data_IF_446296942733
#
_entry.id   IF_446296942733
#
_cell.length_a   1.000
_cell.length_b   1.000
_cell.length_c   1.000
_cell.angle_alpha   90.00
_cell.angle_beta   90.00
_cell.angle_gamma   90.00
#
_symmetry.space_group_name_H-M   'P 1'
#
loop_
_entity.id
_entity.type
_entity.pdbx_description
1 polymer ?
#
# COMPACT_ATOMS: atom_id res chain seq x y z
N UNK A 1 31.15 -3.75 -6.94
CA UNK A 1 32.19 -5.21 -6.52
C UNK A 1 33.03 -4.97 -6.02
N UNK A 2 34.23 -4.41 -6.33
CA UNK A 2 35.35 -3.77 -5.33
C UNK A 2 35.29 -2.90 -3.96
N UNK A 3 34.54 -1.77 -3.99
CA UNK A 3 33.96 -0.92 -2.91
C UNK A 3 33.15 -1.88 -1.94
N UNK A 4 32.31 -2.64 -2.05
CA UNK A 4 31.53 -3.41 -1.50
C UNK A 4 32.19 -5.14 -1.03
N UNK A 5 33.33 -5.20 -1.25
CA UNK A 5 34.16 -5.76 -0.73
C UNK A 5 35.35 -5.08 0.12
N UNK A 6 35.56 -3.60 0.43
CA UNK A 6 36.44 -3.21 1.43
C UNK A 6 35.88 -3.49 2.61
N UNK A 7 36.67 -2.84 3.69
CA UNK A 7 36.32 -2.97 5.47
C UNK A 7 34.87 -1.59 5.29
N UNK A 8 34.32 -1.74 6.09
CA UNK A 8 33.53 -0.74 6.35
C UNK A 8 34.26 0.49 6.60
N UNK A 9 35.72 0.55 7.28
CA UNK A 9 36.83 1.29 7.51
C UNK A 9 37.21 2.35 6.61
N UNK A 10 37.42 1.72 5.33
CA UNK A 10 38.12 1.40 4.12
C UNK A 10 37.32 2.19 3.24
N UNK A 11 35.75 2.16 3.33
CA UNK A 11 35.07 2.61 2.34
C UNK A 11 34.51 4.45 2.58
N UNK A 12 35.42 5.27 1.42
CA UNK A 12 35.16 7.16 1.23
C UNK A 12 34.28 7.24 0.84
N UNK A 13 33.74 8.67 1.27
CA UNK A 13 32.95 8.87 1.09
C UNK A 13 32.47 9.38 -0.90
N UNK A 14 33.40 8.92 -1.44
CA UNK A 14 33.65 9.04 -3.25
C UNK A 14 32.77 7.68 -3.33
N UNK A 15 33.25 6.55 -2.72
CA UNK A 15 32.74 5.34 -3.29
C UNK A 15 31.29 5.36 -2.82
N UNK A 16 30.92 5.79 -1.33
CA UNK A 16 29.27 6.33 -1.32
C UNK A 16 28.51 6.97 -2.05
N UNK A 17 29.32 7.77 -2.41
CA UNK A 17 28.36 9.35 -3.80
C UNK A 17 28.19 7.84 -5.35
N UNK A 18 29.40 7.13 -5.67
CA UNK A 18 29.45 6.15 -6.56
C UNK A 18 28.25 5.03 -6.35
N UNK A 19 28.07 4.52 -5.24
CA UNK A 19 27.29 3.82 -5.12
C UNK A 19 26.22 4.23 -4.97
N UNK A 20 25.47 5.25 -4.43
CA UNK A 20 24.35 6.06 -4.55
C UNK A 20 23.94 6.52 -5.83
N UNK A 21 24.86 6.74 -7.25
CA UNK A 21 24.70 7.22 -8.01
C UNK A 21 24.42 6.16 -9.28
N UNK A 22 24.50 4.93 -9.06
CA UNK A 22 24.89 3.38 -9.78
C UNK A 22 25.02 2.18 -9.20
N UNK A 23 24.17 2.31 -8.00
CA UNK A 23 23.82 0.77 -7.34
C UNK A 23 22.11 1.11 -7.59
N UNK A 24 21.26 -0.30 -8.28
CA UNK A 24 20.40 -0.83 -8.38
C UNK A 24 19.71 -1.33 -7.82
N UNK A 25 20.34 -2.25 -6.56
CA UNK A 25 19.80 -3.81 -6.24
C UNK A 25 19.97 -4.88 -6.44
N UNK A 26 20.57 -4.70 -7.61
CA UNK A 26 20.53 -6.37 -8.80
C UNK A 26 22.30 -6.08 -8.31
N UNK A 27 23.49 -6.30 -7.83
CA UNK A 27 24.33 -6.63 -7.70
C UNK A 27 25.51 -6.40 -9.22
N UNK A 28 24.83 -5.11 -9.62
CA UNK A 28 25.76 -4.98 -10.83
C UNK A 28 25.51 -3.30 -11.41
N UNK A 29 26.62 -2.47 -11.50
CA UNK A 29 26.56 -1.58 -12.09
C UNK A 29 25.70 -1.26 -13.49
N UNK A 30 24.52 -0.86 -14.06
CA UNK A 30 23.66 -0.97 -15.53
C UNK A 30 24.78 -1.48 -16.38
N UNK A 31 24.29 -1.56 -17.80
CA UNK A 31 22.84 -3.18 -17.56
C UNK A 31 23.74 -4.41 -18.48
N UNK A 32 22.37 -5.45 -17.49
CA UNK A 32 22.43 -6.67 -18.81
C UNK A 32 21.52 -7.50 -17.82
N UNK A 33 20.23 -7.93 -17.74
CA UNK A 33 19.66 -9.36 -17.40
C UNK A 33 20.02 -10.08 -16.39
N UNK A 34 18.68 -10.31 -15.30
CA UNK A 34 18.34 -11.54 -14.50
C UNK A 34 16.83 -11.64 -14.73
N UNK A 35 16.44 -12.37 -14.36
CA UNK A 35 14.96 -13.41 -14.04
C UNK A 35 14.97 -13.07 -12.42
N UNK A 36 14.25 -12.37 -11.61
CA UNK A 36 13.95 -12.79 -10.71
C UNK A 36 13.47 -11.38 -9.86
N UNK A 37 11.90 -11.61 -8.78
CA UNK A 37 11.34 -10.45 -9.25
C UNK A 37 11.45 -9.69 -7.84
N UNK A 38 12.99 -8.92 -8.00
CA UNK A 38 13.01 -7.55 -7.29
C UNK A 38 13.14 -6.53 -8.45
N UNK A 39 11.69 -6.01 -8.15
CA UNK A 39 11.04 -4.73 -9.20
C UNK A 39 11.39 -3.43 -8.15
N UNK A 40 12.29 -2.52 -9.42
CA UNK A 40 13.02 -1.55 -8.75
C UNK A 40 11.40 -0.40 -8.64
N UNK A 41 11.45 0.20 -7.75
CA UNK A 41 10.38 1.16 -7.52
C UNK A 41 11.04 2.74 -8.13
N UNK A 42 10.61 3.23 -9.12
CA UNK A 42 10.60 4.86 -9.50
C UNK A 42 10.49 5.77 -7.99
N UNK A 43 11.75 6.73 -7.94
CA UNK A 43 12.04 7.45 -6.87
C UNK A 43 10.83 8.09 -6.62
N UNK A 44 10.08 8.96 -7.83
CA UNK A 44 8.76 9.13 -8.22
C UNK A 44 7.94 9.25 -7.43
N UNK A 45 7.60 7.34 -7.69
CA UNK A 45 6.38 6.76 -6.50
C UNK A 45 7.14 7.03 -5.30
N UNK A 46 8.58 6.58 -4.70
CA UNK A 46 8.29 6.72 -3.39
C UNK A 46 8.18 7.58 -2.56
N UNK A 47 8.75 8.74 -3.17
CA UNK A 47 8.57 9.96 -2.97
C UNK A 47 6.84 10.27 -2.58
N UNK A 48 6.44 10.07 -3.65
CA UNK A 48 4.83 10.18 -3.62
C UNK A 48 4.11 9.43 -2.20
N UNK A 49 4.43 8.32 -2.49
CA UNK A 49 4.65 7.45 -1.00
C UNK A 49 4.15 8.19 0.15
N UNK A 50 5.55 8.23 0.54
CA UNK A 50 6.26 8.83 1.94
C UNK A 50 5.70 10.40 1.86
N UNK A 51 4.94 11.05 0.73
CA UNK A 51 4.28 12.51 0.87
C UNK A 51 2.89 12.17 1.55
N UNK A 52 2.25 11.26 0.74
CA UNK A 52 0.98 10.47 1.62
C UNK A 52 0.85 10.73 2.61
N UNK A 53 2.07 9.68 2.86
CA UNK A 53 2.12 9.37 4.43
C UNK A 53 2.12 10.59 5.35
N UNK A 54 2.88 11.25 5.30
CA UNK A 54 3.24 12.95 5.57
C UNK A 54 2.27 13.59 5.85
N UNK A 55 1.09 13.59 4.64
CA UNK A 55 -0.15 14.32 4.91
C UNK A 55 -1.15 13.68 5.78
N UNK A 56 -1.20 12.06 5.58
CA UNK A 56 -2.22 11.63 6.58
C UNK A 56 -1.96 11.58 7.91
N UNK A 57 -0.82 11.61 8.53
CA UNK A 57 -0.27 11.91 10.00
C UNK A 57 -0.13 13.52 10.45
N UNK A 58 -0.66 14.41 9.02
CA UNK A 58 -0.45 15.59 9.69
C UNK A 58 1.11 16.67 9.74
N UNK A 59 1.55 15.90 9.31
CA UNK A 59 3.35 15.95 9.54
C UNK A 59 3.94 14.62 9.89
N UNK A 60 4.91 14.24 9.85
CA UNK A 60 5.41 13.41 10.48
C UNK A 60 5.62 13.44 11.66
N UNK A 61 5.36 12.28 12.66
CA UNK A 61 5.63 12.21 14.42
C UNK A 61 7.15 12.04 14.17
N UNK A 62 7.42 12.52 15.09
CA UNK A 62 8.91 12.58 16.24
C UNK A 62 9.22 11.17 16.56
N UNK A 63 10.68 11.20 15.59
CA UNK A 63 11.26 9.62 15.73
C UNK A 63 10.38 8.65 14.71
N UNK A 64 9.77 8.48 13.86
CA UNK A 64 8.92 7.80 13.66
C UNK A 64 9.60 6.22 13.36
N UNK A 65 8.90 5.47 13.47
CA UNK A 65 9.30 4.19 13.48
C UNK A 65 9.00 3.63 12.47
N UNK A 66 9.69 3.00 11.08
CA UNK A 66 9.56 3.08 10.13
C UNK A 66 9.91 0.78 9.67
N UNK A 67 9.22 0.45 9.00
CA UNK A 67 9.67 -1.12 8.47
C UNK A 67 9.81 -0.82 7.01
N UNK A 68 10.68 -1.25 6.51
CA UNK A 68 11.19 -1.41 5.21
C UNK A 68 11.57 -2.92 4.62
N UNK A 69 10.18 -3.99 4.54
CA UNK A 69 10.33 -4.98 4.58
C UNK A 69 11.36 -6.08 3.80
N UNK A 70 11.55 -5.23 2.29
CA UNK A 70 11.96 -5.51 1.75
C UNK A 70 12.64 -4.72 0.97
N UNK A 71 13.93 -4.02 1.42
CA UNK A 71 14.54 -2.92 1.10
C UNK A 71 15.34 -2.78 -0.45
N UNK A 72 15.81 -3.62 -0.72
CA UNK A 72 16.33 -3.50 -2.04
C UNK A 72 17.71 -2.31 -1.82
N UNK A 73 17.39 -1.10 -2.47
CA UNK A 73 18.54 -0.15 -3.05
C UNK A 73 17.97 1.24 -1.78
N UNK A 74 16.72 0.99 -1.03
CA UNK A 74 16.55 1.95 0.11
C UNK A 74 15.67 2.90 -0.88
N UNK A 75 15.18 2.91 -1.75
CA UNK A 75 14.56 4.22 -2.29
C UNK A 75 13.61 4.93 -1.79
N UNK A 76 12.88 4.13 -0.58
CA UNK A 76 11.74 4.67 0.52
C UNK A 76 12.36 5.44 1.22
N UNK A 77 13.29 4.97 1.92
CA UNK A 77 14.74 5.33 3.26
C UNK A 77 15.08 6.61 2.76
N UNK A 78 15.08 7.36 1.50
CA UNK A 78 16.05 8.52 0.53
C UNK A 78 15.02 10.03 0.96
N UNK A 79 13.45 8.96 1.29
CA UNK A 79 12.53 10.34 1.49
C UNK A 79 11.60 10.23 3.09
N UNK A 80 12.64 9.40 3.99
CA UNK A 80 11.82 9.18 4.75
C UNK A 80 12.04 10.60 6.07
N UNK A 81 11.52 11.05 6.83
CA UNK A 81 12.20 12.11 7.77
C UNK A 81 13.58 12.02 8.38
N UNK A 82 14.66 12.76 8.88
CA UNK A 82 15.73 12.70 8.84
C UNK A 82 16.16 12.25 9.87
N UNK A 83 15.24 11.68 11.50
CA UNK A 83 14.91 11.55 12.73
C UNK A 83 14.27 10.17 12.75
N UNK A 84 13.36 9.60 12.07
CA UNK A 84 12.89 8.27 11.52
C UNK A 84 14.03 7.43 12.41
N UNK A 85 13.01 6.49 12.86
CA UNK A 85 13.97 5.21 13.60
C UNK A 85 13.63 4.04 12.48
N UNK A 86 14.85 3.36 11.29
CA UNK A 86 14.21 3.05 10.51
C UNK A 86 14.57 1.46 10.64
N UNK A 87 14.10 0.48 10.50
CA UNK A 87 14.47 -1.04 10.46
C UNK A 87 14.44 -1.43 8.88
N UNK A 88 15.37 -1.99 8.02
CA UNK A 88 14.98 -2.05 6.83
C UNK A 88 15.62 -3.97 6.98
N UNK A 89 14.60 -4.63 6.18
CA UNK A 89 15.06 -6.17 6.07
C UNK A 89 15.29 -6.27 4.48
N UNK A 90 16.61 -6.73 4.47
CA UNK A 90 16.93 -7.35 2.97
C UNK A 90 17.82 -9.02 2.89
N UNK A 91 17.60 -9.64 1.94
CA UNK A 91 17.73 -11.32 1.50
C UNK A 91 19.07 -11.37 1.12
N UNK A 92 19.51 -10.44 -0.01
CA UNK A 92 20.30 -10.45 -0.45
C UNK A 92 21.51 -9.33 0.01
N UNK A 93 22.65 -10.09 0.72
CA UNK A 93 23.79 -9.78 1.48
C UNK A 93 24.51 -8.87 1.02
N UNK A 94 24.48 -8.40 -0.33
CA UNK A 94 25.11 -7.52 -1.29
C UNK A 94 24.45 -6.09 -1.10
N UNK A 95 23.11 -6.49 -1.34
CA UNK A 95 21.86 -5.50 -1.22
C UNK A 95 22.08 -5.31 0.13
N UNK A 96 21.98 -5.62 1.52
CA UNK A 96 22.22 -5.59 2.64
C UNK A 96 23.17 -4.63 3.17
N UNK A 97 24.33 -4.96 2.58
CA UNK A 97 25.49 -4.05 2.73
C UNK A 97 25.78 -3.15 1.91
N UNK A 98 25.17 -3.04 0.35
CA UNK A 98 25.17 -1.81 0.31
C UNK A 98 24.14 -0.77 0.32
N UNK A 99 23.36 -0.95 0.73
CA UNK A 99 22.08 -0.42 1.65
C UNK A 99 22.71 0.82 2.95
N UNK A 100 23.03 -0.07 3.76
CA UNK A 100 23.51 -0.19 5.08
C UNK A 100 24.69 1.09 5.15
N UNK A 101 25.62 0.82 3.80
CA UNK A 101 26.76 2.41 3.43
C UNK A 101 26.22 3.24 3.08
N UNK A 102 25.11 3.01 2.29
CA UNK A 102 24.40 4.80 1.61
C UNK A 102 23.43 5.14 2.86
N UNK A 103 22.55 4.57 3.47
CA UNK A 103 21.86 4.94 4.16
C UNK A 103 22.21 4.48 6.09
N UNK A 104 23.47 5.28 6.47
CA UNK A 104 24.14 4.67 7.92
C UNK A 104 23.17 4.88 9.02
N UNK A 105 22.37 5.62 8.68
CA UNK A 105 21.25 5.57 9.95
C UNK A 105 19.98 4.91 10.64
N UNK A 106 19.91 3.81 8.85
CA UNK A 106 19.07 2.93 9.27
C UNK A 106 19.87 1.69 9.80
N UNK A 107 18.79 1.13 10.50
CA UNK A 107 18.64 -0.65 10.92
C UNK A 107 19.26 -1.26 9.81
N UNK A 108 20.18 -2.35 9.02
CA UNK A 108 19.69 -2.68 7.82
C UNK A 108 19.60 -4.44 8.51
N UNK A 109 19.28 -5.58 8.46
CA UNK A 109 18.84 -6.27 8.62
C UNK A 109 19.12 -7.18 7.59
N UNK A 110 20.28 -7.96 7.36
CA UNK A 110 20.28 -9.17 6.84
C UNK A 110 19.46 -10.33 7.11
N UNK A 111 18.39 -10.81 6.08
CA UNK A 111 17.39 -11.80 6.89
C UNK A 111 16.50 -11.96 5.77
N UNK A 112 15.65 -13.10 5.99
CA UNK A 112 14.56 -13.19 5.68
C UNK A 112 13.61 -12.25 6.54
N UNK A 113 12.62 -11.31 5.68
CA UNK A 113 11.28 -11.01 6.22
C UNK A 113 10.67 -11.51 6.85
N UNK A 114 10.00 -13.13 6.57
CA UNK A 114 8.97 -13.49 7.12
C UNK A 114 9.25 -14.02 8.22
N UNK A 115 10.51 -14.07 8.83
CA UNK A 115 11.39 -14.50 10.07
C UNK A 115 10.68 -12.96 11.02
N UNK A 116 10.96 -12.04 10.66
CA UNK A 116 10.77 -10.86 11.66
C UNK A 116 9.46 -10.66 12.47
N UNK A 117 10.00 -10.80 13.29
CA UNK A 117 8.48 -11.20 14.57
C UNK A 117 8.07 -9.80 15.60
N UNK A 118 8.71 -8.85 15.37
CA UNK A 118 8.26 -7.27 16.11
C UNK A 118 6.56 -7.16 15.66
N UNK A 119 5.69 -7.18 16.76
CA UNK A 119 4.78 -6.60 16.49
C UNK A 119 3.94 -5.51 17.34
N UNK A 120 3.28 -5.00 17.14
CA UNK A 120 2.68 -3.55 17.22
C UNK A 120 3.40 -2.31 17.68
N UNK A 121 4.36 -2.39 16.66
CA UNK A 121 5.52 -1.96 16.91
C UNK A 121 5.81 -0.47 16.21
N UNK A 122 5.70 -0.33 14.39
CA UNK A 122 6.08 0.68 13.73
C UNK A 122 4.74 1.70 13.28
N UNK A 123 5.10 2.71 13.39
CA UNK A 123 4.41 4.17 12.92
C UNK A 123 3.73 3.64 11.41
N UNK A 124 4.71 3.11 10.45
CA UNK A 124 4.66 2.99 9.29
C UNK A 124 5.41 1.87 8.77
N UNK A 125 4.59 0.46 8.15
CA UNK A 125 4.87 0.11 7.27
C UNK A 125 5.29 0.29 6.08
N UNK A 126 5.86 0.50 5.20
CA UNK A 126 5.96 0.82 3.96
C UNK A 126 7.21 -0.49 3.02
N UNK A 127 7.21 -0.05 1.81
CA UNK A 127 7.70 -0.85 0.65
C UNK A 127 6.76 -1.20 -1.02
N UNK A 128 7.81 -1.87 -1.44
CA UNK A 128 7.50 -2.53 -2.75
C UNK A 128 7.67 -4.53 -2.33
N UNK A 129 7.06 -4.84 -2.14
CA UNK A 129 7.56 -6.11 -1.27
C UNK A 129 7.52 -7.39 -2.71
N UNK A 130 8.65 -8.27 -3.00
CA UNK A 130 8.03 -9.31 -3.85
C UNK A 130 7.02 -9.89 -4.08
N UNK A 131 6.65 -9.97 -5.54
CA UNK A 131 5.03 -10.08 -5.77
C UNK A 131 5.14 -11.36 -6.88
N UNK A 132 4.55 -12.39 -6.71
CA UNK A 132 4.05 -13.35 -8.10
C UNK A 132 5.29 -14.71 -7.34
N UNK A 133 5.78 -14.79 -6.65
CA UNK A 133 6.58 -15.65 -5.70
C UNK A 133 5.97 -16.38 -5.06
N UNK A 134 6.38 -17.57 -4.87
CA UNK A 134 5.93 -18.62 -3.71
C UNK A 134 6.38 -18.60 -2.41
N UNK A 135 6.21 -18.27 -1.60
CA UNK A 135 6.85 -18.03 -0.08
C UNK A 135 6.58 -19.68 0.57
N UNK A 136 7.93 -19.88 1.42
CA UNK A 136 7.33 -21.30 2.31
C UNK A 136 8.04 -20.90 3.97
N UNK A 137 7.39 -21.17 4.51
CA UNK A 137 7.55 -20.74 6.07
C UNK A 137 6.90 -22.17 7.30
N UNK A 138 7.83 -22.57 8.38
CA UNK A 138 7.56 -22.91 9.20
C UNK A 138 6.33 -21.78 10.46
N UNK A 139 6.52 -20.84 10.31
CA UNK A 139 5.68 -19.73 10.79
C UNK A 139 4.75 -19.61 10.64
N UNK A 140 3.71 -19.38 11.36
CA UNK A 140 2.11 -19.55 11.11
C UNK A 140 2.02 -18.41 10.65
N UNK A 141 1.36 -18.35 9.74
CA UNK A 141 0.61 -17.27 8.87
C UNK A 141 -0.55 -17.35 8.17
N UNK A 142 -1.91 -16.87 8.44
CA UNK A 142 -3.14 -16.76 8.24
C UNK A 142 -3.40 -16.73 6.72
N UNK A 143 -2.81 -16.31 6.18
CA UNK A 143 -2.93 -15.73 5.02
C UNK A 143 -2.29 -16.99 3.70
N UNK A 144 -1.39 -18.03 4.45
CA UNK A 144 -0.79 -18.75 3.76
C UNK A 144 -1.61 -19.93 4.20
N UNK A 145 -1.43 -21.18 2.83
CA UNK A 145 -1.99 -22.26 3.48
C UNK A 145 -0.83 -23.27 4.16
N UNK A 146 -1.68 -24.46 4.86
CA UNK A 146 -0.78 -24.71 6.20
C UNK A 146 -0.46 -26.62 5.33
N UNK A 147 0.23 -27.08 4.89
CA UNK A 147 -0.09 -28.44 4.30
C UNK A 147 1.77 -29.20 4.85
N UNK A 148 1.18 -30.12 5.47
CA UNK A 148 2.52 -30.77 6.70
C UNK A 148 3.43 -29.94 7.66
N UNK A 149 2.39 -29.40 8.32
CA UNK A 149 3.42 -28.43 8.94
C UNK A 149 4.09 -26.94 8.14
N UNK A 150 4.33 -27.08 6.89
CA UNK A 150 4.70 -25.97 6.31
C UNK A 150 3.63 -25.01 6.15
N UNK A 151 3.60 -23.56 5.92
CA UNK A 151 3.07 -22.56 5.41
C UNK A 151 3.81 -21.69 3.90
N UNK A 152 2.98 -22.67 2.41
CA UNK A 152 2.65 -21.65 1.92
C UNK A 152 1.97 -21.12 0.86
N UNK A 153 2.39 -20.38 0.30
CA UNK A 153 1.33 -19.00 -0.61
C UNK A 153 2.39 -18.24 -1.35
N UNK A 154 1.79 -16.88 -1.96
CA UNK A 154 2.37 -16.13 -2.64
C UNK A 154 2.76 -14.86 -1.69
N UNK A 155 3.59 -14.24 -2.08
CA UNK A 155 4.78 -13.99 -1.30
C UNK A 155 3.82 -12.08 -0.62
N UNK A 156 3.44 -11.89 -1.59
CA UNK A 156 2.79 -10.46 -1.51
C UNK A 156 1.36 -11.08 -0.41
N UNK A 157 1.21 -12.21 0.12
CA UNK A 157 0.10 -12.44 1.06
C UNK A 157 0.88 -12.44 2.30
N UNK A 158 2.04 -12.93 2.28
CA UNK A 158 2.86 -12.88 3.50
C UNK A 158 3.30 -11.59 4.12
N UNK A 159 3.61 -10.69 3.16
CA UNK A 159 4.66 -9.86 3.64
C UNK A 159 3.12 -8.65 3.93
N UNK A 160 1.71 -8.58 3.40
CA UNK A 160 1.20 -7.88 3.70
C UNK A 160 0.27 -8.38 5.60
N UNK A 161 0.21 -9.69 5.78
CA UNK A 161 -0.26 -10.08 7.01
C UNK A 161 1.69 -10.00 8.29
N UNK A 162 2.55 -9.68 7.74
CA UNK A 162 3.79 -8.99 8.45
C UNK A 162 3.26 -7.77 8.49
N UNK A 163 3.33 -7.57 7.60
CA UNK A 163 3.08 -5.47 7.95
C UNK A 163 1.93 -5.19 9.32
N UNK A 164 0.68 -5.87 8.36
CA UNK A 164 -0.65 -5.89 10.02
C UNK A 164 -0.31 -6.52 10.94
N UNK A 165 0.71 -7.26 11.09
CA UNK A 165 1.40 -8.20 12.55
C UNK A 165 2.22 -6.80 12.87
N UNK A 166 3.26 -6.18 12.38
CA UNK A 166 4.37 -5.43 12.94
C UNK A 166 3.99 -3.45 13.07
N UNK A 167 2.67 -3.30 11.90
CA UNK A 167 2.35 -1.94 12.76
C UNK A 167 1.88 -1.66 13.86
N UNK A 168 1.96 -0.74 14.82
CA UNK A 168 0.71 -0.49 15.39
C UNK A 168 -0.40 -0.22 15.06
N UNK A 169 -1.57 -0.28 16.68
CA UNK A 169 -2.71 0.44 16.36
C UNK A 169 -2.51 1.99 16.32
N UNK A 170 -3.60 2.54 14.96
CA UNK A 170 -3.56 3.56 14.11
C UNK A 170 -1.94 3.98 13.19
N UNK A 171 -0.77 3.10 13.41
CA UNK A 171 -0.36 3.02 12.41
C UNK A 171 -0.13 2.98 10.65
N UNK A 172 0.02 2.82 9.81
CA UNK A 172 0.10 2.52 8.33
C UNK A 172 0.71 2.10 7.26
N UNK A 173 0.08 1.26 6.80
CA UNK A 173 0.85 0.56 5.94
C UNK A 173 0.53 0.76 4.37
N UNK A 174 1.89 1.29 3.57
CA UNK A 174 2.06 1.19 2.37
C UNK A 174 2.56 0.72 1.55
N UNK A 175 1.70 -0.18 0.21
CA UNK A 175 2.48 -1.07 -0.25
C UNK A 175 2.33 -0.96 -2.04
N UNK A 176 3.31 -1.16 -2.33
CA UNK A 176 3.00 -1.70 -3.93
C UNK A 176 2.46 -2.75 -3.95
N UNK A 177 1.66 -3.24 -4.93
CA UNK A 177 1.16 -4.87 -4.45
C UNK A 177 0.47 -4.99 -6.30
N UNK A 178 0.08 -6.23 -6.79
CA UNK A 178 -0.23 -6.78 -8.13
C UNK A 178 -1.31 -6.40 -8.01
N UNK A 179 -2.52 -5.94 -8.82
CA UNK A 179 -3.72 -5.64 -8.17
C UNK A 179 -4.46 -6.93 -8.23
N UNK A 180 -4.19 -8.07 -8.64
CA UNK A 180 -4.62 -9.22 -8.20
C UNK A 180 -5.09 -9.49 -6.78
N UNK A 181 -4.08 -8.95 -6.02
CA UNK A 181 -4.98 -8.70 -4.98
C UNK A 181 -6.27 -8.56 -4.14
N UNK A 182 -6.43 -7.60 -4.92
CA UNK A 182 -8.08 -7.15 -4.97
C UNK A 182 -9.06 -8.01 -5.34
N UNK A 183 -8.60 -9.07 -6.04
CA UNK A 183 -10.14 -9.92 -6.97
C UNK A 183 -9.27 -11.36 -7.16
N UNK A 184 -8.37 -11.42 -6.81
CA UNK A 184 -8.36 -13.28 -7.56
C UNK A 184 -8.35 -14.18 -6.51
N UNK A 185 -9.06 -15.27 -6.60
CA UNK A 185 -9.27 -16.21 -5.56
C UNK A 185 -8.30 -17.23 -4.48
N UNK A 186 -6.85 -17.18 -5.24
CA UNK A 186 -5.97 -17.31 -3.74
C UNK A 186 -5.51 -16.02 -3.21
N UNK A 187 -5.83 -14.74 -3.03
CA UNK A 187 -5.90 -13.91 -1.99
C UNK A 187 -6.52 -14.07 -1.32
N UNK A 188 -8.14 -14.30 -1.05
CA UNK A 188 -9.26 -14.42 -0.62
C UNK A 188 -8.49 -14.25 1.06
N UNK A 189 -7.81 -15.14 1.53
CA UNK A 189 -7.20 -14.70 3.03
C UNK A 189 -6.70 -13.72 3.33
N UNK A 190 -5.60 -13.17 2.48
CA UNK A 190 -5.31 -11.86 2.88
C UNK A 190 -6.20 -11.20 2.88
N UNK A 191 -6.92 -10.98 1.79
CA UNK A 191 -7.94 -9.36 1.57
C UNK A 191 -8.99 -9.55 2.83
N UNK A 192 -9.09 -10.84 3.25
CA UNK A 192 -10.30 -11.31 4.60
C UNK A 192 -9.43 -10.45 6.01
N UNK A 193 -8.08 -11.38 6.26
CA UNK A 193 -7.07 -10.16 7.12
C UNK A 193 -7.32 -8.89 6.78
N UNK A 194 -7.06 -8.10 6.12
CA UNK A 194 -6.93 -6.87 5.84
C UNK A 194 -8.24 -6.15 6.48
N UNK A 195 -9.59 -7.14 5.58
CA UNK A 195 -10.66 -6.05 6.08
C UNK A 195 -11.15 -6.26 7.37
N UNK A 196 -10.41 -7.65 7.81
CA UNK A 196 -10.84 -7.77 9.43
C UNK A 196 -9.98 -7.03 10.80
N UNK A 197 -9.28 -6.42 10.03
CA UNK A 197 -7.84 -5.67 10.86
C UNK A 197 -7.25 -4.47 10.68
N UNK A 198 -7.67 -3.62 9.26
CA UNK A 198 -7.50 -2.42 8.58
C UNK A 198 -8.22 -1.40 8.16
N UNK A 199 -8.39 -0.25 8.67
CA UNK A 199 -9.07 0.27 7.61
C UNK A 199 -8.29 0.60 6.09
N UNK A 200 -9.31 0.70 5.40
CA UNK A 200 -8.51 0.95 4.07
C UNK A 200 -8.83 2.16 3.60
N UNK A 201 -7.51 2.73 3.85
CA UNK A 201 -7.31 4.50 3.23
C UNK A 201 -7.51 4.48 2.00
N UNK A 202 -6.48 3.94 1.24
CA UNK A 202 -6.26 4.56 -0.70
C UNK A 202 -5.83 3.11 -1.40
N UNK A 203 -6.45 3.01 -2.50
CA UNK A 203 -6.24 2.39 -3.64
C UNK A 203 -5.53 3.21 -4.91
N UNK A 204 -4.47 2.93 -5.22
CA UNK A 204 -4.16 3.97 -6.65
C UNK A 204 -3.19 2.93 -7.50
N UNK A 205 -4.41 2.51 -8.47
CA UNK A 205 -3.72 2.19 -9.80
C UNK A 205 -2.47 2.60 -10.75
N UNK A 206 -1.71 2.28 -10.70
CA UNK A 206 -0.32 2.52 -11.81
C UNK A 206 -0.37 2.11 -12.83
N UNK A 207 -0.06 2.81 -13.94
CA UNK A 207 -0.41 2.10 -15.38
C UNK A 207 0.65 1.25 -15.61
N UNK A 208 0.83 0.54 -16.63
CA UNK A 208 1.69 -0.66 -16.79
C UNK A 208 2.75 -0.41 -16.97
N UNK A 209 3.01 0.91 -17.52
CA UNK A 209 4.06 1.20 -17.86
C UNK A 209 5.17 1.32 -16.58
N UNK A 210 4.77 1.23 -15.44
CA UNK A 210 5.40 2.15 -14.22
C UNK A 210 6.51 1.20 -14.18
N UNK A 211 7.04 0.27 -14.40
CA UNK A 211 7.58 -1.00 -13.81
C UNK A 211 8.28 -1.65 -15.33
N UNK A 212 8.08 -1.58 -16.47
CA UNK A 212 7.94 -2.13 -17.52
C UNK A 212 10.14 -1.90 -18.02
N UNK A 213 10.60 -0.30 -17.55
CA UNK A 213 11.89 -0.22 -17.27
C UNK A 213 12.93 -1.09 -16.53
N UNK A 214 12.06 -1.93 -15.92
CA UNK A 214 12.03 -3.39 -14.64
C UNK A 214 12.31 -4.55 -14.88
N UNK A 215 11.73 -4.81 -16.56
CA UNK A 215 11.48 -6.19 -16.95
C UNK A 215 9.93 -6.54 -16.52
N UNK A 216 8.73 -5.88 -15.61
CA UNK A 216 7.93 -6.50 -14.93
C UNK A 216 6.44 -5.43 -16.33
N UNK A 217 5.36 -6.63 -16.72
CA UNK A 217 4.10 -5.93 -17.43
C UNK A 217 3.33 -6.13 -16.24
N UNK A 218 3.66 -6.81 -14.73
CA UNK A 218 2.18 -6.95 -14.04
C UNK A 218 1.89 -5.67 -13.57
N UNK A 219 0.51 -5.49 -13.57
CA UNK A 219 -0.20 -4.20 -13.38
C UNK A 219 -0.42 -4.27 -11.84
N UNK A 220 -0.07 -2.99 -11.19
CA UNK A 220 0.41 -2.73 -10.26
C UNK A 220 -0.68 -1.83 -9.03
N UNK A 221 -0.61 -1.46 -8.21
CA UNK A 221 -1.47 -0.14 -7.54
C UNK A 221 -0.47 -0.41 -5.67
N UNK A 222 -0.79 0.88 -5.29
CA UNK A 222 -0.88 1.22 -4.41
C UNK A 222 -1.81 1.23 -3.73
N UNK A 223 -1.66 0.24 -1.86
CA UNK A 223 -2.41 -0.16 -1.53
C UNK A 223 -2.15 1.25 -0.04
N UNK A 224 -3.14 1.96 0.83
CA UNK A 224 -2.52 2.14 1.55
C UNK A 224 -3.30 1.46 2.61
N UNK A 225 -3.38 0.81 4.08
CA UNK A 225 -4.08 1.22 5.31
C UNK A 225 -3.72 1.49 6.17
N UNK A 226 -4.84 1.16 6.91
CA UNK A 226 -4.11 1.70 8.59
C UNK A 226 -4.75 0.81 9.76
N UNK A 227 -3.87 0.80 10.24
CA UNK A 227 -4.31 -0.36 11.08
C UNK A 227 -5.09 -0.60 12.15
N UNK A 228 -6.20 -0.93 12.08
CA UNK A 228 -7.36 -0.67 13.43
C UNK A 228 -7.04 -1.21 14.50
N UNK A 229 -7.01 -0.84 16.09
CA UNK A 229 -6.97 -1.62 17.33
C UNK A 229 -7.78 -2.81 17.30
N UNK A 230 -7.02 -3.43 17.72
CA UNK A 230 -6.94 -4.82 18.22
C UNK A 230 -8.88 -5.14 19.12
N UNK A 231 -9.58 -5.64 18.64
CA UNK A 231 -11.03 -5.91 19.53
C UNK A 231 -11.88 -4.45 18.50
N UNK A 232 -11.33 -3.95 17.47
CA UNK A 232 -12.39 -3.22 17.21
C UNK A 232 -13.53 -3.72 16.56
N UNK A 233 -14.85 -3.34 16.98
CA UNK A 233 -16.23 -3.96 16.28
C UNK A 233 -16.31 -3.94 15.13
N UNK A 234 -16.46 -5.05 13.96
CA UNK A 234 -17.65 -5.45 12.85
C UNK A 234 -19.05 -4.84 12.85
N UNK A 235 -19.68 -4.01 12.37
CA UNK A 235 -20.66 -3.35 12.81
C UNK A 235 -21.40 -3.55 11.30
N UNK A 236 -22.39 -3.41 11.49
CA UNK A 236 -23.79 -3.93 10.00
C UNK A 236 -23.50 -2.28 9.25
N UNK A 237 -23.71 -2.81 8.14
CA UNK A 237 -23.33 -2.13 6.81
C UNK A 237 -24.76 -0.75 7.47
N UNK A 238 -24.46 0.28 7.37
CA UNK A 238 -25.69 1.58 7.68
C UNK A 238 -26.36 1.34 5.99
N UNK A 239 -25.85 1.54 5.09
CA UNK A 239 -26.44 2.27 3.71
C UNK A 239 -26.39 0.64 2.83
N UNK A 240 -27.97 0.00 2.74
CA UNK A 240 -28.21 -1.01 2.08
C UNK A 240 -28.36 -0.79 0.97
N UNK A 241 -27.45 0.08 0.19
CA UNK A 241 -27.98 0.00 -1.28
C UNK A 241 -26.42 -0.18 -1.92
N UNK A 242 -26.46 -1.12 -3.08
CA UNK A 242 -25.15 -1.35 -3.61
C UNK A 242 -25.61 -1.64 -5.51
N UNK A 243 -24.68 -0.95 -5.88
CA UNK A 243 -24.66 -0.74 -7.70
C UNK A 243 -24.03 -2.37 -8.10
N UNK A 244 -24.99 -3.65 -8.80
CA UNK A 244 -24.50 -4.84 -8.85
C UNK A 244 -24.18 -4.92 -10.73
N UNK A 245 -22.46 -4.94 -11.22
CA UNK A 245 -22.11 -5.11 -11.88
C UNK A 245 -22.25 -6.71 -13.07
N UNK A 246 -23.10 -7.47 -11.92
CA UNK A 246 -23.58 -8.66 -12.45
C UNK A 246 -25.00 -8.94 -12.92
N UNK A 247 -26.10 -7.71 -12.04
CA UNK A 247 -27.53 -7.51 -12.41
C UNK A 247 -27.42 -6.67 -12.74
N UNK A 248 -27.45 -6.21 -14.60
CA UNK A 248 -27.49 -4.74 -14.52
C UNK A 248 -28.83 -3.99 -14.57
N UNK A 249 -29.17 -2.65 -13.67
CA UNK A 249 -29.84 -2.16 -13.58
C UNK A 249 -30.76 -1.84 -12.36
N UNK A 250 -30.47 -2.85 -11.28
CA UNK A 250 -30.51 -2.19 -10.27
C UNK A 250 -29.76 -2.31 -8.99
N UNK A 251 -30.26 -1.38 -7.54
CA UNK A 251 -30.14 -1.38 -6.42
C UNK A 251 -30.49 -2.21 -5.66
N UNK A 252 -29.90 -3.60 -5.28
CA UNK A 252 -29.84 -4.22 -4.09
C UNK A 252 -29.67 -3.63 -2.67
N UNK A 253 -30.18 -4.78 -1.57
CA UNK A 253 -29.65 -4.93 -0.31
C UNK A 253 -28.80 -5.54 0.06
N UNK A 254 -27.91 -4.98 0.42
CA UNK A 254 -26.32 -5.76 0.48
C UNK A 254 -26.27 -5.76 1.94
N UNK A 255 -27.79 -5.96 3.26
CA UNK A 255 -27.49 -6.47 4.69
C UNK A 255 -27.74 -7.77 4.49
N UNK A 256 -28.28 -8.55 3.77
CA UNK A 256 -28.63 -9.51 3.12
C UNK A 256 -27.44 -10.95 2.59
N UNK A 257 -26.32 -10.06 2.65
CA UNK A 257 -25.10 -10.71 2.67
C UNK A 257 -23.96 -10.80 3.65
N UNK A 258 -24.42 -10.13 4.64
CA UNK A 258 -23.98 -10.15 5.91
C UNK A 258 -22.55 -8.88 5.85
N UNK A 259 -23.15 -8.07 5.22
CA UNK A 259 -22.08 -6.18 5.48
C UNK A 259 -21.41 -6.45 6.11
N UNK A 260 -20.06 -5.88 6.74
CA UNK A 260 -20.11 -5.39 8.39
C UNK A 260 -18.65 -4.58 7.91
N UNK A 261 -18.08 -3.84 8.79
CA UNK A 261 -17.42 -3.29 8.73
C UNK A 261 -16.51 -3.12 9.40
N UNK A 262 -15.13 -2.68 10.19
CA UNK A 262 -14.74 -2.43 11.15
C UNK A 262 -15.14 -0.84 11.82
N UNK A 263 -16.15 -0.68 12.75
CA UNK A 263 -16.62 0.56 13.42
C UNK A 263 -15.15 1.66 12.94
N UNK A 264 -15.21 3.06 12.17
CA UNK A 264 -14.12 3.63 11.82
C UNK A 264 -14.09 3.66 10.61
N UNK A 265 -14.29 3.41 9.94
CA UNK A 265 -14.12 2.60 8.10
C UNK A 265 -14.63 3.55 7.46
N UNK A 266 -14.17 4.90 6.82
CA UNK A 266 -14.30 5.93 6.11
C UNK A 266 -14.51 5.64 4.59
N UNK A 267 -14.97 6.64 3.94
CA UNK A 267 -15.06 6.04 2.50
C UNK A 267 -13.51 6.27 2.10
N UNK A 268 -13.32 4.92 0.82
CA UNK A 268 -12.20 4.84 0.52
C UNK A 268 -11.61 5.50 -0.77
N UNK A 269 -10.86 6.34 -0.40
CA UNK A 269 -9.86 6.84 -1.75
C UNK A 269 -9.48 5.71 -2.65
N UNK A 270 -10.16 5.98 -3.95
CA UNK A 270 -9.30 5.40 -5.20
C UNK A 270 -8.90 6.48 -6.58
N UNK A 271 -7.99 6.01 -7.34
CA UNK A 271 -7.66 6.89 -8.18
C UNK A 271 -6.84 5.62 -9.37
N UNK A 272 -6.64 6.03 -10.35
CA UNK A 272 -6.05 5.66 -11.33
C UNK A 272 -5.32 6.62 -12.42
N UNK A 273 -4.25 6.83 -12.51
CA UNK A 273 -2.85 7.00 -13.14
C UNK A 273 -2.81 6.62 -14.52
N UNK A 274 -3.02 7.37 -15.59
CA UNK A 274 -2.82 7.12 -16.80
C UNK A 274 -1.33 7.79 -17.44
N UNK A 275 -0.62 8.98 -16.36
CA UNK A 275 0.92 8.94 -16.94
C UNK A 275 1.75 9.36 -16.20
N UNK A 276 2.67 8.42 -15.73
CA UNK A 276 3.87 8.39 -14.57
C UNK A 276 4.62 9.41 -15.04
N UNK A 277 4.82 9.91 -15.72
CA UNK A 277 5.81 10.94 -16.26
C UNK A 277 7.05 10.45 -17.43
N UNK A 278 6.72 9.41 -17.79
CA UNK A 278 7.31 8.36 -18.49
C UNK A 278 6.56 7.85 -19.40
N UNK A 279 7.07 7.37 -20.96
CA UNK A 279 6.66 6.92 -21.46
C UNK A 279 7.07 4.78 -21.58
N UNK A 280 6.51 4.15 -22.32
CA UNK A 280 6.92 2.86 -22.50
C UNK A 280 8.27 2.84 -23.00
N UNK A 281 8.67 3.24 -23.62
CA UNK A 281 10.41 3.65 -23.98
C UNK A 281 11.21 4.27 -23.69
N UNK A 282 10.49 4.78 -22.23
CA UNK A 282 11.69 5.34 -21.03
C UNK A 282 11.96 6.99 -21.25
N UNK A 283 10.83 7.54 -22.34
CA UNK A 283 10.89 9.14 -22.67
C UNK A 283 10.21 9.32 -21.98
N UNK A 284 10.64 10.79 -21.45
CA UNK A 284 9.40 11.63 -20.20
C UNK A 284 8.31 11.94 -21.28
N UNK A 285 7.33 11.55 -20.78
CA UNK A 285 6.57 12.30 -20.96
C UNK A 285 5.55 13.42 -20.26
N UNK A 286 6.28 14.61 -19.75
CA UNK A 286 6.47 15.56 -18.91
C UNK A 286 5.50 17.00 -19.99
N UNK A 287 4.67 16.83 -20.32
CA UNK A 287 3.72 17.74 -20.97
C UNK A 287 3.88 18.97 -21.17
N UNK A 288 4.66 19.01 -19.68
CA UNK A 288 3.98 20.64 -18.89
C UNK A 288 5.62 21.82 -19.20
N UNK A 289 6.62 20.81 -19.14
CA UNK A 289 8.28 20.92 -18.87
C UNK A 289 8.54 21.14 -17.39
N UNK A 290 7.26 21.44 -16.77
CA UNK A 290 7.69 21.40 -14.98
C UNK A 290 7.60 20.43 -14.12
N UNK A 291 8.15 19.18 -15.04
CA UNK A 291 8.55 18.01 -14.02
C UNK A 291 7.62 17.53 -13.26
N UNK A 292 6.42 17.67 -13.41
CA UNK A 292 5.05 16.94 -12.43
C UNK A 292 4.46 15.75 -13.20
N UNK A 293 3.96 15.05 -12.15
CA UNK A 293 3.42 13.84 -12.98
C UNK A 293 2.15 13.60 -12.30
N UNK A 294 1.09 13.23 -12.81
CA UNK A 294 -0.13 12.92 -12.40
C UNK A 294 0.03 12.49 -10.58
N UNK A 295 1.37 11.68 -10.25
CA UNK A 295 0.88 11.48 -9.23
C UNK A 295 1.20 12.71 -8.07
N UNK A 296 1.71 13.61 -8.71
CA UNK A 296 1.98 15.20 -7.69
C UNK A 296 0.77 15.76 -7.87
N UNK A 297 -0.24 16.23 -8.56
CA UNK A 297 -1.38 16.41 -8.79
C UNK A 297 -2.25 15.85 -7.53
N UNK A 298 -2.46 14.30 -7.22
CA UNK A 298 -3.17 13.15 -6.17
C UNK A 298 -2.46 13.71 -5.51
N UNK A 299 -0.76 13.89 -4.79
CA UNK A 299 -0.43 13.98 -3.64
C UNK A 299 -1.37 15.28 -3.08
N UNK A 300 -2.02 15.94 -3.62
CA UNK A 300 -2.83 17.08 -3.38
C UNK A 300 -3.94 17.22 -2.69
N UNK A 301 -4.70 15.64 -3.18
CA UNK A 301 -5.91 14.88 -2.43
C UNK A 301 -5.82 14.32 -1.00
N UNK A 302 -4.96 14.07 -0.47
CA UNK A 302 -4.33 13.49 0.64
C UNK A 302 -3.85 14.95 1.53
N UNK A 303 -5.17 15.65 2.25
CA UNK A 303 -5.30 16.51 3.08
C UNK A 303 -6.80 16.76 3.76
N UNK A 304 -6.55 17.10 4.83
CA UNK A 304 -8.36 17.04 5.65
C UNK A 304 -8.48 15.77 5.71
N UNK A 305 -9.72 15.41 5.49
CA UNK A 305 -10.43 14.62 5.53
C UNK A 305 -11.12 13.55 4.90
N UNK A 306 -10.05 13.71 3.70
CA UNK A 306 -9.81 13.20 2.57
C UNK A 306 -11.10 12.91 1.91
N UNK A 307 -12.61 13.68 1.79
CA UNK A 307 -13.63 14.08 1.16
C UNK A 307 -13.06 15.67 0.59
N UNK A 308 -12.88 15.46 -0.53
CA UNK A 308 -12.85 17.05 -1.46
C UNK A 308 -13.95 17.17 -1.88
N UNK A 309 -14.61 18.17 -1.96
CA UNK A 309 -15.77 18.92 -2.28
C UNK A 309 -16.26 18.73 -3.96
N UNK A 310 -15.31 17.49 -4.66
CA UNK A 310 -15.92 17.07 -6.05
C UNK A 310 -15.87 15.84 -6.05
N UNK A 311 -15.11 14.84 -4.83
CA UNK A 311 -15.28 13.40 -4.70
C UNK A 311 -16.18 12.74 -4.28
N UNK A 312 -17.66 12.69 -4.28
CA UNK A 312 -18.77 12.22 -4.08
C UNK A 312 -18.14 11.04 -3.97
N UNK A 313 -18.75 10.32 -2.93
CA UNK A 313 -18.25 8.94 -2.57
C UNK A 313 -19.50 8.06 -3.48
N UNK A 314 -19.33 7.49 -4.02
CA UNK A 314 -19.86 6.39 -5.14
C UNK A 314 -20.13 5.19 -4.28
N UNK A 315 -21.68 4.81 -4.56
CA UNK A 315 -22.05 3.79 -3.81
C UNK A 315 -21.09 2.45 -4.64
N UNK A 316 -20.52 1.36 -4.08
CA UNK A 316 -19.54 0.41 -4.51
C UNK A 316 -20.45 -0.29 -5.37
N UNK A 317 -19.50 -0.77 -6.74
CA UNK A 317 -20.07 -1.46 -7.44
C UNK A 317 -19.26 -2.75 -7.65
N UNK A 318 -20.35 -4.05 -7.09
CA UNK A 318 -19.88 -5.77 -7.12
C UNK A 318 -19.84 -6.29 -7.80
N UNK A 319 -18.39 -7.21 -7.99
CA UNK A 319 -18.37 -8.46 -9.23
C UNK A 319 -18.69 -9.87 -8.46
N UNK A 320 -19.78 -9.49 -7.42
CA UNK A 320 -20.05 -11.15 -6.98
C UNK A 320 -20.92 -11.19 -6.02
N UNK A 321 -21.89 -11.87 -5.11
CA UNK A 321 -22.67 -12.05 -3.84
C UNK A 321 -21.92 -12.92 -3.22
N UNK A 322 -21.09 -13.53 -3.31
CA UNK A 322 -20.58 -14.99 -2.21
C UNK A 322 -20.26 -14.63 -1.10
N UNK A 323 -19.55 -13.55 -1.07
CA UNK A 323 -18.80 -12.56 0.32
C UNK A 323 -18.55 -11.40 0.23
N UNK A 324 -18.29 -10.90 1.30
CA UNK A 324 -18.26 -9.35 1.81
C UNK A 324 -17.22 -8.96 1.49
N UNK A 325 -15.85 -9.86 1.61
CA UNK A 325 -14.57 -9.46 1.84
C UNK A 325 -13.73 -8.85 0.26
N UNK A 326 -14.35 -9.47 -0.61
CA UNK A 326 -14.14 -9.16 -2.32
C UNK A 326 -14.60 -7.49 -2.37
N UNK A 327 -15.52 -7.06 -1.51
CA UNK A 327 -16.64 -6.05 -1.60
C UNK A 327 -15.51 -4.77 -1.66
N UNK A 328 -14.84 -4.93 -0.46
CA UNK A 328 -13.88 -3.24 0.16
C UNK A 328 -12.76 -3.03 -0.70
N UNK A 329 -11.91 -3.88 -1.15
CA UNK A 329 -10.94 -4.22 -2.51
C UNK A 329 -10.58 -4.79 -3.80
N UNK A 330 -11.47 -4.76 -4.48
CA UNK A 330 -11.81 -5.08 -5.51
C UNK A 330 -12.86 -3.82 -6.86
N UNK A 331 -12.13 -2.75 -7.51
CA UNK A 331 -12.36 -2.66 -8.76
C UNK A 331 -11.26 -2.91 -9.64
N UNK A 332 -10.48 -3.70 -9.94
CA UNK A 332 -9.67 -3.98 -10.50
C UNK A 332 -10.17 -4.85 -12.48
N UNK A 333 -10.75 -4.54 -12.49
CA UNK A 333 -11.80 -4.51 -13.87
C UNK A 333 -11.99 -3.12 -14.76
N UNK A 334 -11.61 -1.90 -14.06
CA UNK A 334 -12.42 -0.92 -14.65
C UNK A 334 -13.64 -0.81 -15.50
N UNK A 335 -14.57 -1.25 -14.32
CA UNK A 335 -16.05 -1.14 -14.31
C UNK A 335 -17.41 -0.90 -13.35
N UNK A 336 -16.46 0.36 -12.52
CA UNK A 336 -16.87 0.87 -10.65
C UNK A 336 -17.48 2.34 -11.61
N UNK A 337 -18.76 2.58 -11.44
CA UNK A 337 -19.51 4.04 -11.24
C UNK A 337 -18.23 4.97 -11.49
N UNK A 338 -17.65 4.71 -10.24
CA UNK A 338 -16.99 5.73 -9.57
C UNK A 338 -15.94 6.20 -10.67
N UNK A 339 -15.15 5.48 -11.03
CA UNK A 339 -13.67 5.24 -12.32
C UNK A 339 -14.62 5.99 -13.62
N UNK A 340 -16.04 5.55 -13.80
CA UNK A 340 -17.34 5.48 -15.38
C UNK A 340 -16.97 7.38 -14.89
N UNK A 341 -17.19 8.06 -13.80
CA UNK A 341 -17.35 9.10 -13.67
C UNK A 341 -16.39 9.78 -13.78
N UNK A 342 -15.47 9.74 -12.64
CA UNK A 342 -13.88 9.96 -12.87
C UNK A 342 -13.53 10.27 -14.26
N UNK A 343 -13.18 9.48 -15.11
CA UNK A 343 -13.20 9.34 -16.36
C UNK A 343 -13.61 10.56 -17.25
N UNK A 344 -15.05 10.84 -17.36
CA UNK A 344 -16.23 11.49 -17.92
C UNK A 344 -15.05 13.38 -17.40
N UNK A 345 -15.00 12.93 -15.92
CA UNK A 345 -14.43 14.62 -15.55
C UNK A 345 -13.41 15.08 -15.08
N UNK A 346 -12.30 14.16 -15.71
CA UNK A 346 -10.91 14.34 -15.87
C UNK A 346 -10.33 13.19 -17.16
N UNK A 347 -10.51 13.77 -17.96
CA UNK A 347 -10.51 13.62 -18.93
C UNK A 347 -9.58 13.07 -19.63
N UNK A 348 -8.02 13.88 -19.03
CA UNK A 348 -6.93 13.75 -19.37
C UNK A 348 -6.25 13.06 -17.99
N UNK A 349 -6.75 12.42 -17.19
CA UNK A 349 -5.97 12.18 -15.72
C UNK A 349 -5.36 13.24 -14.77
N UNK A 350 -5.07 12.57 -13.69
CA UNK A 350 -5.65 11.21 -12.92
C UNK A 350 -7.01 11.09 -12.86
N UNK A 351 -7.86 10.02 -13.11
CA UNK A 351 -8.91 9.88 -12.28
C UNK A 351 -9.23 9.16 -11.09
N UNK A 352 -9.63 10.25 -10.38
CA UNK A 352 -9.84 10.06 -8.73
C UNK A 352 -11.40 10.06 -8.67
N UNK A 353 -11.28 9.66 -7.13
CA UNK A 353 -12.88 9.07 -7.34
C UNK A 353 -12.76 8.52 -5.40
N UNK A 354 -13.70 8.98 -4.18
CA UNK A 354 -14.11 8.14 -3.58
C UNK A 354 -14.98 7.02 -3.51
N UNK A 355 -15.01 6.05 -3.19
CA UNK A 355 -15.82 5.15 -2.69
C UNK A 355 -16.56 4.66 -1.61
N UNK A 356 -17.53 4.32 -1.30
CA UNK A 356 -18.25 3.74 0.07
C UNK A 356 -17.84 2.71 0.35
N UNK A 357 -17.20 2.50 1.11
CA UNK A 357 -17.12 1.07 1.86
C UNK A 357 -18.33 1.16 2.56
N UNK A 358 -18.70 -0.30 2.90
CA UNK A 358 -19.55 -0.69 3.95
C UNK A 358 -20.36 -0.01 4.91
N UNK A 359 -19.54 0.71 5.26
CA UNK A 359 -19.86 1.92 6.10
C UNK A 359 -20.79 3.22 5.91
N UNK A 360 -20.48 3.82 4.44
CA UNK A 360 -21.12 4.44 3.80
C UNK A 360 -21.84 6.06 4.31
N UNK A 361 -21.00 7.17 4.08
CA UNK A 361 -21.56 8.42 4.55
C UNK A 361 -22.76 8.59 5.07
N UNK A 362 -23.31 8.44 6.24
CA UNK A 362 -24.81 8.04 7.31
C UNK A 362 -24.16 8.02 8.31
N UNK A 363 -25.08 8.28 9.34
CA UNK A 363 -24.81 8.51 11.00
C UNK A 363 -25.15 6.71 11.71
N UNK A 364 -24.07 6.23 12.66
CA UNK A 364 -24.56 5.28 12.77
C UNK A 364 -24.06 5.39 14.64
N UNK A 365 -24.45 4.38 15.16
CA UNK A 365 -24.51 4.25 16.60
C UNK A 365 -23.59 3.40 17.38
N UNK A 366 -22.32 3.83 17.46
CA UNK A 366 -21.49 2.29 18.50
C UNK A 366 -21.24 3.10 20.09
N UNK A 367 -21.37 2.09 20.55
CA UNK A 367 -21.19 2.40 22.14
C UNK A 367 -22.03 3.85 22.77
N UNK A 368 -23.18 3.67 22.22
CA UNK A 368 -24.18 4.98 22.56
C UNK A 368 -23.84 6.34 22.02
N UNK A 369 -22.30 6.41 21.19
CA UNK A 369 -22.29 7.32 20.25
C UNK A 369 -22.55 7.49 19.14
N UNK A 370 -23.08 8.59 18.66
CA UNK A 370 -23.64 9.03 17.57
C UNK A 370 -22.21 9.65 16.33
N UNK A 371 -22.57 8.66 15.20
CA UNK A 371 -20.73 8.66 14.16
C UNK A 371 -21.37 9.44 13.26
N UNK A 372 -20.72 10.36 12.63
CA UNK A 372 -21.21 10.19 10.91
C UNK A 372 -19.93 9.23 10.20
N UNK A 373 -20.13 8.38 9.71
CA UNK A 373 -19.29 7.53 8.86
C UNK A 373 -18.73 8.10 7.60
N UNK A 374 -18.90 10.22 7.48
CA UNK A 374 -17.72 10.55 6.69
C UNK A 374 -16.67 11.29 7.59
N UNK A 375 -16.77 11.02 8.95
CA UNK A 375 -15.96 11.47 9.61
C UNK A 375 -14.95 10.43 10.10
N UNK A 376 -13.07 11.57 9.48
CA UNK A 376 -12.41 10.58 10.10
C UNK A 376 -11.95 10.62 11.44
N UNK A 377 -12.05 11.55 11.95
CA UNK A 377 -12.19 11.75 13.53
C UNK A 377 -12.40 10.67 14.21
N UNK A 378 -13.28 9.66 13.40
CA UNK A 378 -13.86 8.64 14.29
C UNK A 378 -12.68 7.24 14.40
N UNK A 379 -11.73 7.69 13.56
CA UNK A 379 -10.42 6.53 14.04
C UNK A 379 -9.15 6.63 14.61
N UNK A 380 -9.52 8.40 15.26
CA UNK A 380 -8.34 8.96 16.08
C UNK A 380 -9.59 8.50 17.19
N UNK A 381 -10.28 9.07 17.59
CA UNK A 381 -11.06 8.20 18.75
C UNK A 381 -11.29 6.79 18.92
N UNK A 382 -11.23 6.14 18.10
CA UNK A 382 -11.11 4.23 18.34
C UNK A 382 -9.54 4.26 18.77
N UNK A 383 -8.64 5.14 18.29
CA UNK A 383 -7.13 4.54 18.66
C UNK A 383 -6.59 5.56 19.92
N UNK A 384 -7.73 6.86 20.25
CA UNK A 384 -6.75 6.80 21.31
C UNK A 384 -7.75 6.57 22.81
N UNK A 385 -8.98 5.97 22.61
CA UNK A 385 -9.51 5.06 23.67
C UNK A 385 -8.66 3.21 23.34
N UNK A 386 -8.51 3.63 22.47
CA UNK A 386 -7.71 1.98 22.31
C UNK A 386 -6.09 1.92 23.78
N UNK A 387 -5.36 3.36 23.46
CA UNK A 387 -4.10 3.51 24.10
C UNK A 387 -4.13 3.82 25.52
N UNK A 388 -5.64 4.60 25.98
CA UNK A 388 -5.85 4.68 27.15
C UNK A 388 -6.33 3.03 28.25
#
# INVERSE_FOLDING_TARGET
>A
MEIVAKNPEDVTPEDIDFLRQNYTSMGGLLPKGFNGGAFFTPTHVARFMVGVIRNLYEGFPENMRVLEPSVGSGVFLEHLPPDAEITALEIDETSARVTQLIYPHADVILGNALDHDRRDYYDLVIGNPPYGETVETEKEYLTLSKKKGIYRGKSEAAFIELAIRAARPGGYIAFILPTGISFAGHAKKVRKLMYETCWQVATIMLPGETFMHTGTTIPTQIIILRKAPPGTPLIETVTKRWASNFRRGGLEDISGYGGRFLAGQTPAYFAKITDIGWDAKGKTTDKWGDGKTQLDDLLGDFKGTLIRDNLYPHMPSWHTTKDCEGFFFSHGNDTCDGLSDAERTYPEGPYHWNELTLGAGEETVVGGVEWSTSDFSWQDAIVENWAS
#
